data_IF_568208350577
#
_entry.id   IF_568208350577
#
_cell.length_a   1.000
_cell.length_b   1.000
_cell.length_c   1.000
_cell.angle_alpha   90.00
_cell.angle_beta   90.00
_cell.angle_gamma   90.00
#
_symmetry.space_group_name_H-M   'P 1'
#
loop_
_entity.id
_entity.type
_entity.pdbx_description
1 polymer ?
#
# COMPACT_ATOMS: atom_id res chain seq x y z
N UNK A 1 -24.86 -18.47 -67.03
CA UNK A 1 -23.78 -19.08 -65.96
C UNK A 1 -23.96 -17.78 -64.77
N UNK A 2 -24.79 -18.29 -63.95
CA UNK A 2 -24.45 -17.16 -62.63
C UNK A 2 -23.54 -17.32 -61.64
N UNK A 3 -22.64 -16.65 -61.36
CA UNK A 3 -21.58 -17.14 -59.98
C UNK A 3 -21.82 -16.45 -58.94
N UNK A 4 -22.92 -17.20 -57.90
CA UNK A 4 -22.97 -16.53 -56.79
C UNK A 4 -21.81 -16.83 -56.29
N UNK A 5 -21.71 -15.72 -55.34
CA UNK A 5 -20.74 -15.03 -54.71
C UNK A 5 -21.49 -15.62 -52.67
N UNK A 6 -20.77 -16.30 -51.96
CA UNK A 6 -20.86 -16.34 -50.65
C UNK A 6 -20.01 -15.42 -50.18
N UNK A 7 -20.45 -14.55 -49.43
CA UNK A 7 -19.49 -13.02 -48.54
C UNK A 7 -20.01 -14.19 -46.82
N UNK A 8 -18.80 -14.99 -46.91
CA UNK A 8 -18.14 -15.24 -45.09
C UNK A 8 -18.18 -14.11 -44.34
N UNK A 9 -19.13 -14.27 -43.65
CA UNK A 9 -19.00 -13.64 -42.48
C UNK A 9 -18.49 -14.29 -41.23
N UNK A 10 -17.05 -13.80 -41.07
CA UNK A 10 -16.01 -13.99 -39.85
C UNK A 10 -16.42 -13.11 -38.29
N UNK A 11 -16.92 -14.27 -37.63
CA UNK A 11 -17.66 -13.93 -36.63
C UNK A 11 -16.26 -13.41 -35.78
N UNK A 12 -16.07 -12.29 -35.19
CA UNK A 12 -14.99 -11.84 -34.06
C UNK A 12 -15.55 -12.50 -32.94
N UNK A 13 -14.71 -13.46 -32.09
CA UNK A 13 -15.07 -13.83 -31.15
C UNK A 13 -14.27 -12.96 -30.05
N UNK A 14 -14.76 -11.77 -29.62
CA UNK A 14 -13.92 -10.99 -28.57
C UNK A 14 -13.94 -11.88 -27.11
N UNK A 15 -13.12 -12.68 -27.46
CA UNK A 15 -12.68 -13.59 -25.77
C UNK A 15 -12.72 -12.17 -24.37
N UNK A 16 -13.98 -12.52 -24.06
CA UNK A 16 -14.50 -11.75 -22.73
C UNK A 16 -13.26 -13.10 -21.86
N UNK A 17 -12.07 -12.61 -21.92
CA UNK A 17 -11.23 -12.65 -20.31
C UNK A 17 -12.11 -13.21 -19.46
N UNK A 18 -12.76 -14.36 -19.14
CA UNK A 18 -13.10 -14.53 -17.81
C UNK A 18 -12.13 -14.31 -16.40
N UNK A 19 -12.31 -12.91 -15.59
CA UNK A 19 -11.39 -13.21 -14.46
C UNK A 19 -11.92 -14.07 -13.61
N UNK A 20 -10.48 -14.69 -13.24
CA UNK A 20 -9.91 -16.21 -12.65
C UNK A 20 -10.00 -15.53 -11.08
N UNK A 21 -10.37 -16.45 -10.61
CA UNK A 21 -10.33 -15.69 -8.80
C UNK A 21 -8.87 -16.29 -8.10
N UNK A 22 -7.90 -15.39 -7.53
CA UNK A 22 -6.46 -15.55 -6.91
C UNK A 22 -6.82 -16.51 -6.34
N UNK A 23 -5.54 -17.80 -6.25
CA UNK A 23 -5.22 -18.73 -5.66
C UNK A 23 -5.33 -18.47 -4.35
N UNK A 24 -4.68 -17.30 -3.34
CA UNK A 24 -4.43 -17.02 -1.87
C UNK A 24 -5.39 -16.17 -1.47
N UNK A 25 -6.22 -15.62 -2.00
CA UNK A 25 -7.28 -14.71 -1.71
C UNK A 25 -7.56 -15.19 0.02
N UNK A 26 -8.35 -16.34 -0.58
CA UNK A 26 -9.26 -17.05 1.17
C UNK A 26 -8.02 -16.93 2.16
N UNK A 27 -6.78 -16.58 1.83
CA UNK A 27 -5.85 -16.56 3.10
C UNK A 27 -5.56 -14.95 3.18
N UNK A 28 -5.90 -14.06 2.46
CA UNK A 28 -5.75 -12.38 2.79
C UNK A 28 -7.19 -12.37 3.74
N UNK A 29 -6.71 -12.39 4.98
CA UNK A 29 -7.87 -12.32 5.79
C UNK A 29 -8.24 -10.76 5.94
N UNK A 30 -7.24 -10.36 5.87
CA UNK A 30 -7.71 -8.29 5.94
C UNK A 30 -8.23 -7.80 4.99
N UNK A 31 -8.19 -8.33 3.45
CA UNK A 31 -9.23 -7.84 2.85
C UNK A 31 -10.90 -7.82 2.90
N UNK A 32 -11.20 -9.18 3.67
CA UNK A 32 -12.37 -8.90 4.41
C UNK A 32 -12.76 -8.08 5.96
N UNK A 33 -11.67 -7.80 6.31
CA UNK A 33 -11.68 -7.46 7.65
C UNK A 33 -11.91 -5.56 7.14
N UNK A 34 -11.27 -5.51 6.58
CA UNK A 34 -11.39 -3.83 5.69
C UNK A 34 -12.87 -4.09 5.03
N UNK A 35 -13.24 -4.99 4.27
CA UNK A 35 -14.40 -4.90 3.66
C UNK A 35 -14.24 -4.07 2.15
N UNK A 36 -13.41 -4.55 2.26
CA UNK A 36 -12.14 -4.37 0.32
C UNK A 36 -14.04 -4.73 -0.89
N UNK A 37 -14.06 -6.17 -0.41
CA UNK A 37 -14.95 -6.53 -1.85
C UNK A 37 -15.96 -5.60 -2.04
N UNK A 38 -16.65 -5.13 -1.33
CA UNK A 38 -17.94 -4.07 -0.71
C UNK A 38 -17.35 -2.71 -1.39
N UNK A 39 -15.89 -2.88 -1.05
CA UNK A 39 -15.63 -1.10 -1.28
C UNK A 39 -15.46 -0.77 -3.11
N UNK A 40 -14.89 -2.15 -3.60
CA UNK A 40 -14.36 -2.27 -4.99
C UNK A 40 -15.20 -2.20 -5.85
N UNK A 41 -17.31 -2.37 -5.48
CA UNK A 41 -18.00 -1.97 -6.43
C UNK A 41 -18.24 -0.84 -6.52
N UNK A 42 -17.90 0.22 -5.96
CA UNK A 42 -17.40 1.72 -6.28
C UNK A 42 -16.60 2.24 -6.70
N UNK A 43 -15.39 1.88 -6.48
CA UNK A 43 -14.49 1.92 -6.58
C UNK A 43 -12.68 1.39 -6.40
N UNK A 44 -12.14 1.21 -7.96
CA UNK A 44 -11.45 0.20 -7.70
C UNK A 44 -9.46 0.92 -7.56
N UNK A 45 -9.65 1.92 -7.53
CA UNK A 45 -8.34 3.41 -7.67
C UNK A 45 -7.92 3.39 -9.45
N UNK A 46 -8.44 2.85 -10.16
CA UNK A 46 -8.16 3.17 -11.75
C UNK A 46 -7.03 4.05 -11.84
N UNK A 47 -6.17 4.00 -12.18
CA UNK A 47 -4.48 4.51 -12.54
C UNK A 47 -4.47 5.48 -11.58
N UNK A 48 -4.61 5.55 -10.63
CA UNK A 48 -4.14 6.45 -9.43
C UNK A 48 -2.65 5.04 -8.50
N UNK A 49 -1.45 6.25 -9.07
CA UNK A 49 -0.17 5.74 -9.07
C UNK A 49 -0.08 6.02 -7.03
N UNK A 50 0.30 4.87 -6.71
CA UNK A 50 0.63 4.18 -5.11
C UNK A 50 2.53 4.20 -5.36
N UNK A 51 2.94 5.06 -4.65
CA UNK A 51 4.31 4.79 -4.25
C UNK A 51 4.72 4.09 -3.10
N UNK A 52 5.60 3.83 -3.35
CA UNK A 52 6.35 2.12 -2.33
C UNK A 52 7.70 2.89 -2.01
N UNK A 53 7.33 3.95 -1.13
CA UNK A 53 8.99 4.04 -0.41
C UNK A 53 9.86 3.18 0.33
N UNK A 54 10.66 2.37 -0.21
CA UNK A 54 10.70 1.19 0.42
C UNK A 54 12.52 0.71 -0.11
N UNK A 55 12.48 -0.80 0.36
CA UNK A 55 13.56 -1.74 -0.47
C UNK A 55 13.77 -2.19 -1.46
N UNK A 56 12.28 -1.39 -2.38
CA UNK A 56 12.16 -1.46 -3.85
C UNK A 56 11.34 -2.16 -4.39
N UNK A 57 11.26 -3.01 -5.74
CA UNK A 57 9.96 -3.88 -5.58
C UNK A 57 10.97 -5.16 -6.89
N UNK A 58 9.96 -6.31 -6.69
CA UNK A 58 10.28 -7.31 -7.68
C UNK A 58 9.15 -6.43 -8.84
N UNK A 59 9.88 -5.87 -9.44
CA UNK A 59 8.66 -4.87 -10.99
C UNK A 59 8.39 -6.19 -12.05
N UNK A 60 9.35 -7.71 -11.95
CA UNK A 60 8.76 -8.61 -12.94
C UNK A 60 7.90 -9.95 -12.16
N UNK A 61 7.65 -9.58 -10.54
CA UNK A 61 6.63 -10.74 -10.63
C UNK A 61 5.25 -10.73 -11.23
N UNK A 62 5.16 -11.49 -11.55
CA UNK A 62 4.17 -12.27 -12.56
C UNK A 62 2.46 -11.29 -11.59
N UNK A 63 2.29 -11.32 -10.43
CA UNK A 63 1.10 -10.49 -9.36
C UNK A 63 1.31 -8.88 -9.87
N UNK A 64 2.39 -8.65 -9.72
CA UNK A 64 2.88 -6.53 -9.79
C UNK A 64 3.12 -6.48 -11.27
N UNK A 65 3.77 -7.22 -12.13
CA UNK A 65 4.20 -6.32 -13.26
C UNK A 65 3.31 -5.65 -14.45
N UNK A 66 2.21 -5.83 -14.61
CA UNK A 66 1.15 -5.50 -15.08
C UNK A 66 1.12 -3.73 -14.65
N UNK A 67 1.26 -3.56 -13.24
CA UNK A 67 0.59 -2.52 -12.21
C UNK A 67 1.76 -1.39 -12.13
N UNK A 68 3.19 -1.72 -12.60
CA UNK A 68 4.44 -0.85 -12.19
C UNK A 68 4.06 0.15 -13.02
N UNK A 69 4.86 1.64 -12.89
CA UNK A 69 5.48 2.71 -13.63
C UNK A 69 6.71 3.06 -13.28
N UNK A 70 7.61 3.55 -14.23
CA UNK A 70 8.30 3.98 -13.30
C UNK A 70 8.58 4.65 -12.27
N UNK A 71 9.95 4.08 -11.75
CA UNK A 71 10.33 4.21 -10.56
C UNK A 71 11.70 4.81 -10.21
N UNK A 72 12.04 4.90 -9.09
CA UNK A 72 13.70 5.23 -8.71
C UNK A 72 14.77 4.70 -7.61
N UNK A 73 15.71 4.17 -7.63
CA UNK A 73 16.96 4.04 -6.56
C UNK A 73 17.56 5.09 -6.24
N UNK A 74 17.26 5.27 -5.05
CA UNK A 74 18.51 6.20 -3.86
C UNK A 74 19.52 5.86 -3.18
N UNK A 75 19.44 4.14 -3.50
CA UNK A 75 20.71 3.65 -2.89
C UNK A 75 21.32 3.87 -3.86
N UNK A 76 21.36 3.59 -5.53
CA UNK A 76 22.19 2.95 -5.92
C UNK A 76 22.43 4.40 -7.07
N UNK A 77 21.05 5.19 -7.17
CA UNK A 77 21.12 6.48 -7.80
C UNK A 77 21.04 5.95 -9.44
N UNK A 78 20.12 4.94 -9.68
CA UNK A 78 19.47 4.60 -10.90
C UNK A 78 18.37 4.74 -11.16
N UNK A 79 18.17 4.01 -12.36
CA UNK A 79 16.49 3.87 -12.68
C UNK A 79 15.88 2.54 -12.62
N UNK A 80 17.05 1.52 -11.42
CA UNK A 80 16.30 0.09 -11.42
C UNK A 80 15.99 -0.10 -9.50
N UNK A 81 14.67 0.45 -9.79
CA UNK A 81 14.03 0.20 -8.28
C UNK A 81 14.06 -1.30 -8.02
N UNK A 82 14.77 -2.18 -7.80
CA UNK A 82 15.30 -3.62 -8.29
C UNK A 82 14.90 -4.07 -6.66
N UNK A 83 13.80 -4.80 -5.49
CA UNK A 83 14.04 -5.23 -4.44
C UNK A 83 15.10 -6.17 -4.05
N UNK A 84 16.07 -5.84 -3.29
CA UNK A 84 17.28 -6.81 -2.52
C UNK A 84 17.30 -7.20 -1.12
N UNK A 85 15.79 -6.71 -1.02
CA UNK A 85 15.38 -7.62 0.75
C UNK A 85 14.26 -8.39 1.05
N UNK A 86 13.13 -7.90 0.01
CA UNK A 86 12.20 -8.37 -0.06
C UNK A 86 10.96 -7.71 0.62
N UNK A 87 11.02 -6.84 1.58
CA UNK A 87 9.84 -6.12 2.29
C UNK A 87 9.53 -5.03 1.41
N UNK A 88 9.56 -4.44 0.09
CA UNK A 88 9.43 -3.36 -0.20
C UNK A 88 8.13 -3.82 -1.43
N UNK A 89 8.63 -5.57 -2.10
CA UNK A 89 7.80 -6.29 -2.63
C UNK A 89 6.30 -6.48 -1.37
N UNK A 90 6.69 -7.32 -0.37
CA UNK A 90 5.41 -7.40 0.24
C UNK A 90 4.56 -6.24 0.56
N UNK A 91 4.77 -5.08 0.39
CA UNK A 91 4.29 -4.12 0.97
C UNK A 91 3.37 -3.56 -0.19
N UNK A 92 4.07 -3.85 -1.48
CA UNK A 92 3.60 -3.38 -2.64
C UNK A 92 2.60 -4.28 -3.44
N UNK A 93 2.29 -5.78 -2.99
CA UNK A 93 1.21 -6.25 -3.17
C UNK A 93 0.52 -6.01 -2.38
N UNK A 94 0.41 -6.13 -0.76
CA UNK A 94 -1.11 -5.52 -0.19
C UNK A 94 -1.73 -4.16 -0.69
N UNK A 95 -0.95 -3.26 -1.15
CA UNK A 95 -1.34 -2.14 -1.77
C UNK A 95 -2.09 -2.54 -3.38
N UNK A 96 -1.63 -3.26 -4.03
CA UNK A 96 -2.32 -3.13 -5.47
C UNK A 96 -1.67 -4.29 -6.50
N UNK A 97 -1.82 -5.17 -6.07
CA UNK A 97 -1.65 -6.71 -6.59
C UNK A 97 -2.49 -6.79 -7.69
N UNK A 98 -2.48 -7.54 -8.94
CA UNK A 98 -3.35 -7.63 -9.86
C UNK A 98 -3.98 -8.61 -9.00
N UNK A 99 -5.48 -8.06 -9.57
CA UNK A 99 -6.59 -8.71 -8.65
C UNK A 99 -7.73 -9.85 -9.96
N UNK A 100 -8.25 -10.93 -9.66
CA UNK A 100 -9.00 -11.59 -10.36
C UNK A 100 -7.91 -11.85 -11.76
N UNK A 101 -7.08 -12.08 -11.48
CA UNK A 101 -6.00 -12.72 -12.59
C UNK A 101 -5.74 -14.15 -12.87
N UNK A 102 -5.96 -15.11 -11.81
CA UNK A 102 -5.94 -16.45 -11.31
C UNK A 102 -4.87 -17.02 -10.71
N UNK A 103 -3.79 -15.40 -10.01
CA UNK A 103 -2.62 -15.76 -9.70
C UNK A 103 -2.39 -15.12 -8.56
N UNK A 104 -2.13 -15.94 -7.56
CA UNK A 104 -1.25 -15.12 -6.15
C UNK A 104 -2.67 -14.47 -5.38
N UNK A 105 -2.38 -13.12 -4.97
CA UNK A 105 -3.41 -12.18 -4.27
C UNK A 105 -3.95 -11.59 -5.04
N UNK A 106 -4.93 -10.85 -4.02
CA UNK A 106 -5.61 -9.18 -4.27
C UNK A 106 -4.55 -8.17 -3.41
N UNK A 107 -4.80 -7.39 -4.40
CA UNK A 107 -4.56 -5.73 -3.80
C UNK A 107 -5.28 -4.69 -3.41
N UNK A 108 -5.35 -4.00 -2.49
CA UNK A 108 -6.27 -3.17 -1.13
C UNK A 108 -6.89 -2.43 -2.45
N UNK A 109 -6.65 -1.96 -3.60
CA UNK A 109 -6.64 -0.79 -4.76
C UNK A 109 -6.51 -1.76 -6.11
N UNK A 110 -7.53 -2.84 -6.87
CA UNK A 110 -7.18 -3.27 -7.90
C UNK A 110 -6.69 -2.54 -8.77
N UNK A 111 -7.39 -1.12 -9.22
CA UNK A 111 -7.07 -0.61 -10.71
C UNK A 111 -5.59 0.81 -10.51
N UNK A 112 -5.07 0.65 -9.49
CA UNK A 112 -3.99 1.52 -8.67
C UNK A 112 -2.73 0.81 -9.56
N UNK A 113 -1.78 1.53 -10.13
CA UNK A 113 -0.48 1.77 -10.03
C UNK A 113 0.75 1.22 -9.12
N UNK A 114 1.56 1.15 -9.67
CA UNK A 114 2.55 0.78 -8.27
C UNK A 114 3.93 1.98 -9.31
N UNK A 115 4.44 3.08 -8.07
CA UNK A 115 5.70 3.11 -8.25
C UNK A 115 6.74 3.14 -7.47
N UNK A 116 7.83 2.18 -7.65
CA UNK A 116 8.87 1.48 -7.15
C UNK A 116 9.91 2.61 -6.64
N UNK A 117 9.57 2.84 -5.45
CA UNK A 117 11.05 4.08 -4.96
C UNK A 117 11.78 3.32 -3.46
N UNK A 118 13.34 2.80 -4.11
CA UNK A 118 14.35 2.38 -3.71
C UNK A 118 14.78 3.26 -2.86
N UNK A 119 14.99 3.45 -1.58
CA UNK A 119 15.48 4.20 -0.10
C UNK A 119 15.96 3.59 0.58
N UNK A 120 15.46 2.11 0.71
CA UNK A 120 16.35 1.16 2.25
C UNK A 120 17.26 0.51 1.24
N UNK A 121 18.32 0.33 2.09
CA UNK A 121 19.43 -1.06 1.02
C UNK A 121 19.12 -2.23 1.99
N UNK A 122 19.66 -3.50 1.38
CA UNK A 122 19.78 -4.71 1.44
C UNK A 122 18.95 -5.52 3.06
N UNK A 123 19.29 -5.05 3.97
CA UNK A 123 19.30 -4.88 5.81
C UNK A 123 18.00 -4.00 5.69
N UNK A 124 17.00 -3.25 4.95
CA UNK A 124 16.59 -2.49 5.81
C UNK A 124 16.29 -1.00 6.22
N UNK A 125 17.98 -0.77 6.05
CA UNK A 125 18.16 0.93 6.32
C UNK A 125 18.67 1.72 5.23
N UNK A 126 17.91 3.19 5.99
CA UNK A 126 17.84 4.18 4.48
C UNK A 126 18.27 5.19 5.42
N UNK A 127 19.17 6.53 3.97
CA UNK A 127 19.74 7.62 4.68
C UNK A 127 18.16 8.95 5.05
N UNK A 128 18.07 9.01 5.88
CA UNK A 128 16.78 10.19 5.71
C UNK A 128 16.80 11.22 4.42
N UNK A 129 17.93 11.73 4.15
CA UNK A 129 17.93 12.40 2.86
C UNK A 129 17.51 11.82 1.90
N UNK A 130 17.99 10.83 1.48
CA UNK A 130 17.52 9.38 0.56
C UNK A 130 16.02 9.61 0.49
N UNK A 131 15.33 9.23 1.82
CA UNK A 131 13.88 9.21 2.54
C UNK A 131 13.00 10.08 1.55
N UNK A 132 13.40 11.33 2.12
CA UNK A 132 13.06 12.92 1.91
C UNK A 132 13.26 12.63 0.04
N UNK A 133 14.21 13.08 -0.47
CA UNK A 133 14.06 12.99 -1.81
C UNK A 133 13.55 11.96 -2.56
N UNK A 134 13.25 10.41 -2.07
CA UNK A 134 12.26 9.52 -2.80
C UNK A 134 10.36 10.75 -2.92
N UNK A 135 10.05 10.94 -1.34
CA UNK A 135 8.77 11.36 -1.10
C UNK A 135 9.07 12.30 -2.49
N UNK A 136 9.84 13.24 -2.45
CA UNK A 136 9.73 13.93 -3.23
C UNK A 136 9.62 14.14 -4.75
N UNK A 137 10.40 12.96 -4.91
CA UNK A 137 10.24 12.36 -6.11
C UNK A 137 9.15 11.56 -6.69
N UNK A 138 8.42 10.75 -5.95
CA UNK A 138 7.55 9.97 -6.57
C UNK A 138 5.43 11.12 -6.83
N UNK A 139 6.31 12.65 -5.87
CA UNK A 139 4.91 13.53 -5.70
C UNK A 139 5.15 14.23 -6.83
N UNK A 140 6.22 14.65 -7.27
CA UNK A 140 6.95 15.43 -8.72
C UNK A 140 6.35 14.57 -9.87
N UNK A 141 6.29 12.89 -9.72
CA UNK A 141 6.42 12.34 -10.73
C UNK A 141 4.48 11.58 -10.66
N UNK A 142 3.82 12.43 -10.06
CA UNK A 142 2.48 11.79 -10.24
C UNK A 142 1.54 10.99 -9.12
N UNK A 143 2.65 10.45 -8.18
CA UNK A 143 2.10 9.74 -6.68
C UNK A 143 0.69 10.91 -6.42
N UNK A 144 -0.35 9.72 -6.25
CA UNK A 144 -1.14 10.39 -5.35
C UNK A 144 -1.53 9.78 -3.98
N UNK A 145 -0.90 8.62 -3.99
CA UNK A 145 -0.85 8.02 -1.87
C UNK A 145 0.66 7.64 -2.65
N UNK A 146 1.34 7.87 -1.12
CA UNK A 146 2.90 7.42 -1.36
C UNK A 146 3.33 6.97 0.35
N UNK A 147 3.08 5.41 0.40
CA UNK A 147 3.37 4.67 1.52
C UNK A 147 4.65 4.79 1.98
N UNK A 148 4.84 4.91 3.05
CA UNK A 148 6.15 4.73 3.85
C UNK A 148 5.63 3.54 4.93
N UNK A 149 6.26 2.36 4.78
CA UNK A 149 6.53 1.24 5.69
C UNK A 149 7.96 1.13 6.13
N UNK A 150 8.46 2.16 6.84
CA UNK A 150 10.04 1.84 6.92
C UNK A 150 10.64 1.25 8.35
N UNK A 151 10.87 -0.25 8.51
CA UNK A 151 10.51 -0.94 8.93
C UNK A 151 11.67 -1.25 10.09
N UNK A 152 12.86 -0.49 10.55
CA UNK A 152 13.34 -0.25 11.31
C UNK A 152 12.46 -0.07 12.65
N UNK A 153 13.02 -0.48 13.91
CA UNK A 153 12.16 -0.07 15.08
C UNK A 153 12.68 1.38 15.28
N UNK A 154 11.37 2.43 15.39
CA UNK A 154 11.26 3.78 15.57
C UNK A 154 12.30 4.73 14.47
N UNK A 155 12.73 4.09 13.39
CA UNK A 155 13.44 5.02 12.54
C UNK A 155 12.35 5.67 12.06
N UNK A 156 11.09 5.92 11.00
CA UNK A 156 9.73 6.74 10.62
C UNK A 156 9.24 7.21 11.86
N UNK A 157 9.16 6.58 13.19
CA UNK A 157 8.86 8.02 14.41
C UNK A 157 9.74 8.85 14.66
N UNK A 158 11.19 8.82 14.69
CA UNK A 158 12.19 9.55 14.81
C UNK A 158 12.15 10.52 13.77
N UNK A 159 12.13 10.52 12.59
CA UNK A 159 11.84 11.01 11.64
C UNK A 159 11.32 11.97 11.60
N UNK A 160 9.67 11.01 11.77
CA UNK A 160 8.48 12.43 12.04
C UNK A 160 8.63 13.38 13.34
N UNK A 161 9.23 13.02 14.19
CA UNK A 161 9.66 13.85 15.48
C UNK A 161 10.51 14.52 15.17
N UNK A 162 11.74 14.02 14.50
CA UNK A 162 12.52 14.97 14.30
C UNK A 162 12.56 16.43 13.23
N UNK A 163 11.61 16.05 12.75
CA UNK A 163 10.95 17.24 11.20
C UNK A 163 11.38 17.33 10.50
N UNK A 164 12.47 16.09 9.92
CA UNK A 164 13.19 16.09 9.00
C UNK A 164 12.62 15.69 7.98
N UNK A 165 11.63 15.06 7.33
CA UNK A 165 10.99 14.55 6.52
C UNK A 165 9.43 15.76 6.43
N UNK A 166 9.46 16.56 7.35
CA UNK A 166 8.52 17.65 7.06
C UNK A 166 8.38 18.22 6.22
N UNK A 167 9.46 19.30 4.91
CA UNK A 167 8.97 19.86 4.00
C UNK A 167 9.04 18.61 2.61
N UNK A 168 9.59 17.47 2.35
CA UNK A 168 9.22 16.55 1.87
C UNK A 168 7.53 16.05 2.01
N UNK A 169 6.84 15.99 2.94
CA UNK A 169 5.65 15.72 3.13
C UNK A 169 4.85 16.63 2.60
N UNK A 170 5.25 17.81 3.01
CA UNK A 170 4.60 19.41 2.83
C UNK A 170 4.48 19.41 1.06
N UNK A 171 5.81 18.92 0.45
CA UNK A 171 5.66 19.19 -1.07
C UNK A 171 4.76 18.32 -1.25
N UNK A 172 4.49 16.78 -0.60
CA UNK A 172 3.79 15.65 -1.56
C UNK A 172 2.37 16.57 -1.60
N UNK A 173 1.91 16.82 0.07
CA UNK A 173 0.85 17.57 0.24
C UNK A 173 0.21 18.33 -0.68
N UNK A 174 1.16 19.47 -1.14
CA UNK A 174 1.02 20.76 -1.46
C UNK A 174 0.67 19.60 -3.94
N UNK A 175 1.26 18.82 -3.78
CA UNK A 175 1.45 18.07 -5.24
C UNK A 175 0.08 17.23 -5.08
N UNK A 176 -0.56 17.28 -4.13
CA UNK A 176 -2.32 16.73 -4.07
C UNK A 176 -1.83 14.74 -3.59
N UNK A 177 -0.49 14.68 -2.97
CA UNK A 177 -1.00 13.18 -2.48
C UNK A 177 -0.85 13.32 -1.00
N UNK A 178 -1.13 12.08 -0.72
CA UNK A 178 -1.69 11.59 0.61
C UNK A 178 -0.40 10.75 0.88
N UNK A 179 0.35 10.75 2.29
CA UNK A 179 1.32 10.29 3.19
C UNK A 179 0.75 9.52 3.80
N UNK A 180 0.97 7.69 3.94
CA UNK A 180 0.75 6.96 4.96
C UNK A 180 1.64 6.44 5.96
N UNK A 181 1.71 6.30 6.44
CA UNK A 181 3.14 5.76 7.36
C UNK A 181 2.64 4.76 8.20
N UNK A 182 3.62 4.01 8.68
CA UNK A 182 3.61 3.18 9.55
C UNK A 182 4.23 3.50 11.15
N UNK A 183 3.52 2.67 11.77
CA UNK A 183 3.85 3.66 13.41
C UNK A 183 4.90 3.28 14.04
N UNK A 184 5.14 1.92 13.45
CA UNK A 184 6.54 1.00 14.00
C UNK A 184 5.93 -0.38 15.22
N UNK A 185 7.32 -1.08 15.01
CA UNK A 185 7.04 -1.94 15.94
C UNK A 185 7.75 -2.48 17.33
N UNK A 186 7.77 -1.51 18.27
CA UNK A 186 8.26 -1.45 19.63
C UNK A 186 6.93 -1.90 20.73
N UNK A 187 6.01 -1.80 19.98
CA UNK A 187 5.31 -2.11 21.47
C UNK A 187 4.59 -1.12 22.25
N UNK A 188 5.11 -0.23 22.13
CA UNK A 188 5.56 1.05 22.65
C UNK A 188 4.49 2.44 22.78
N UNK A 189 3.99 2.99 23.65
CA UNK A 189 3.41 4.11 23.56
C UNK A 189 4.32 5.53 22.99
N UNK A 190 4.38 6.11 21.62
CA UNK A 190 5.63 6.44 20.63
C UNK A 190 4.83 7.58 21.36
N UNK A 191 3.97 8.28 22.03
CA UNK A 191 3.30 9.26 22.00
C UNK A 191 3.24 10.24 22.32
N UNK A 192 2.45 11.27 22.20
CA UNK A 192 2.31 12.57 22.60
C UNK A 192 3.22 13.38 21.48
N UNK A 193 3.20 12.78 20.21
CA UNK A 193 3.39 13.75 18.73
C UNK A 193 2.06 14.30 18.27
N UNK A 194 2.05 14.73 17.78
CA UNK A 194 1.20 15.21 16.32
C UNK A 194 1.87 15.01 15.08
N UNK A 195 1.84 13.99 14.61
CA UNK A 195 2.06 13.38 13.39
C UNK A 195 2.04 15.47 12.54
N UNK A 196 2.90 15.43 11.21
CA UNK A 196 2.30 16.63 10.61
C UNK A 196 1.45 16.38 10.36
N UNK A 197 0.59 17.43 9.73
CA UNK A 197 -1.01 17.34 9.76
C UNK A 197 -1.26 16.44 8.14
N UNK A 198 -0.32 16.33 7.17
CA UNK A 198 0.14 16.02 5.89
C UNK A 198 0.11 14.43 5.70
N UNK A 199 0.57 13.41 7.43
CA UNK A 199 0.56 11.97 7.37
C UNK A 199 -0.65 11.65 8.02
N UNK A 200 -0.73 10.31 8.07
CA UNK A 200 -1.61 9.54 8.15
C UNK A 200 -0.93 8.20 8.68
N UNK A 201 -0.92 7.86 10.17
CA UNK A 201 -0.23 6.92 10.75
C UNK A 201 -0.74 6.04 10.78
N UNK A 202 0.11 4.87 10.69
CA UNK A 202 -1.01 3.04 10.93
C UNK A 202 -0.68 2.36 11.71
N UNK A 203 -1.61 2.06 12.65
CA UNK A 203 -0.75 0.90 13.35
C UNK A 203 -1.54 -0.55 13.34
N UNK A 204 -1.21 -1.50 13.94
CA UNK A 204 -1.32 -2.88 13.30
C UNK A 204 -2.45 -3.21 14.09
N UNK A 205 -3.44 -4.26 13.34
CA UNK A 205 -4.44 -4.70 14.28
C UNK A 205 -4.28 -6.52 13.98
N UNK A 206 -4.91 -7.11 14.78
CA UNK A 206 -5.05 -8.62 14.32
C UNK A 206 -6.15 -8.99 14.02
N UNK A 207 -6.14 -10.39 13.84
CA UNK A 207 -7.51 -11.11 12.88
C UNK A 207 -9.19 -10.64 13.63
N UNK A 208 -8.70 -10.65 15.23
CA UNK A 208 -9.63 -10.53 16.26
C UNK A 208 -10.10 -8.53 15.86
N UNK A 209 -9.49 -7.94 15.67
CA UNK A 209 -9.64 -6.45 15.31
C UNK A 209 -9.31 -6.15 16.44
N UNK A 210 -8.06 -6.68 17.18
CA UNK A 210 -7.61 -6.28 18.46
C UNK A 210 -5.96 -5.90 18.30
N UNK A 211 -5.77 -4.76 18.91
CA UNK A 211 -4.39 -3.94 18.24
C UNK A 211 -3.32 -5.39 18.29
N UNK A 212 -2.08 -5.00 17.55
CA UNK A 212 -1.65 -5.91 17.26
C UNK A 212 -0.12 -5.57 18.71
N UNK A 213 0.73 -6.40 19.25
CA UNK A 213 1.21 -7.02 20.72
C UNK A 213 2.43 -5.58 20.59
N UNK A 214 2.83 -5.97 19.25
CA UNK A 214 4.59 -4.77 18.78
C UNK A 214 3.70 -3.58 18.56
N UNK A 215 2.64 -3.20 17.61
CA UNK A 215 2.35 -1.94 16.97
C UNK A 215 2.57 -1.40 18.31
N UNK A 216 3.40 0.37 17.21
CA UNK A 216 3.73 1.65 18.32
C UNK A 216 1.89 2.39 18.06
N UNK A 217 1.85 2.40 19.76
CA UNK A 217 0.28 3.62 19.07
C UNK A 217 0.23 4.85 20.20
N UNK A 218 -0.51 5.78 19.34
CA UNK A 218 -1.12 6.65 20.32
C UNK A 218 -0.30 8.35 19.39
N UNK A 219 -0.02 7.97 18.44
CA UNK A 219 0.02 9.51 17.24
C UNK A 219 -2.02 9.90 17.27
N UNK A 220 -1.37 11.07 17.16
CA UNK A 220 -2.84 11.70 17.10
C UNK A 220 -3.58 11.40 15.50
N UNK A 221 -4.89 11.03 15.60
CA UNK A 221 -5.31 10.25 14.15
C UNK A 221 -4.99 9.72 13.57
N UNK A 222 -4.06 8.41 14.50
CA UNK A 222 -3.63 7.54 13.98
C UNK A 222 -5.13 6.86 13.62
N UNK A 223 -4.84 5.71 12.58
CA UNK A 223 -5.69 4.66 12.67
C UNK A 223 -5.35 3.13 12.58
N UNK A 224 -5.99 2.38 12.39
CA UNK A 224 -5.26 0.77 12.10
C UNK A 224 -5.68 0.07 10.79
N UNK A 225 -5.28 -1.14 10.98
CA UNK A 225 -5.27 -1.88 9.68
C UNK A 225 -4.68 -3.31 10.14
N UNK A 226 -4.99 -4.03 9.27
CA UNK A 226 -4.21 -5.66 9.13
C UNK A 226 -2.73 -5.72 9.50
N UNK A 227 -2.14 -6.39 10.35
CA UNK A 227 -0.48 -6.01 10.26
C UNK A 227 -0.16 -7.79 10.67
N UNK A 228 -1.27 -8.76 11.16
CA UNK A 228 -0.41 -9.96 12.15
C UNK A 228 -0.46 -10.80 10.76
N UNK A 229 0.23 -11.49 10.02
CA UNK A 229 0.05 -12.80 9.54
C UNK A 229 -0.39 -12.29 8.30
N UNK A 230 -0.02 -11.36 7.79
CA UNK A 230 -0.33 -10.96 6.36
C UNK A 230 0.12 -11.64 5.51
N UNK A 231 -0.37 -12.15 4.39
CA UNK A 231 0.37 -12.92 2.77
C UNK A 231 0.38 -12.14 1.79
N UNK A 232 1.26 -11.69 1.56
CA UNK A 232 1.28 -11.03 0.12
C UNK A 232 2.86 -11.41 -0.89
N UNK A 233 3.16 -10.70 -1.86
CA UNK A 233 4.14 -10.90 -3.31
C UNK A 233 5.59 -10.67 -2.10
N UNK A 234 6.58 -12.07 -2.62
CA UNK A 234 7.45 -11.78 -2.27
C UNK A 234 8.27 -11.83 -3.51
N UNK A 235 9.86 -11.16 -3.25
CA UNK A 235 10.35 -11.49 -4.89
C UNK A 235 10.91 -12.88 -5.39
N UNK A 236 10.71 -13.20 -6.80
CA UNK A 236 11.07 -14.52 -7.22
C UNK A 236 11.76 -14.84 -7.40
N UNK A 237 12.83 -14.10 -7.13
CA UNK A 237 14.42 -13.84 -6.66
C UNK A 237 14.55 -14.48 -5.01
N UNK A 238 15.62 -15.17 -5.09
CA UNK A 238 16.58 -15.16 -3.66
C UNK A 238 17.62 -13.19 -3.50
N UNK A 239 17.28 -13.10 -2.10
CA UNK A 239 17.36 -11.87 -1.82
C UNK A 239 18.00 -12.01 -0.22
N UNK A 240 19.29 -11.09 -0.13
CA UNK A 240 19.87 -11.72 0.93
C UNK A 240 19.14 -11.75 2.45
N UNK A 241 18.33 -11.30 2.58
CA UNK A 241 17.35 -10.73 3.71
C UNK A 241 16.25 -11.63 3.56
N UNK A 242 15.33 -12.16 2.50
CA UNK A 242 14.09 -12.62 2.15
C UNK A 242 14.67 -14.16 2.46
N UNK A 243 14.36 -14.02 4.00
CA UNK A 243 13.32 -15.74 4.43
C UNK A 243 13.58 -16.93 2.81
N UNK A 244 14.90 -16.40 2.05
CA UNK A 244 15.03 -17.79 1.35
C UNK A 244 13.85 -18.10 0.64
N UNK A 245 12.98 -17.78 0.48
CA UNK A 245 11.61 -18.25 -0.18
C UNK A 245 11.37 -17.48 -1.43
N UNK A 246 11.72 -18.76 -2.58
CA UNK A 246 11.53 -17.71 -3.96
C UNK A 246 10.01 -18.46 -4.62
N UNK A 247 9.17 -18.79 -3.86
CA UNK A 247 7.92 -19.46 -4.10
C UNK A 247 6.97 -17.66 -4.41
N UNK A 248 7.53 -16.68 -4.30
CA UNK A 248 7.07 -15.49 -4.99
C UNK A 248 5.76 -14.65 -3.90
N UNK A 249 5.96 -15.66 -2.89
CA UNK A 249 4.41 -15.51 -1.72
C UNK A 249 5.27 -15.72 -0.41
N UNK A 250 4.76 -14.96 0.52
CA UNK A 250 4.76 -15.23 1.99
C UNK A 250 4.17 -14.59 3.15
N UNK A 251 4.41 -14.92 4.62
CA UNK A 251 4.08 -14.18 5.05
C UNK A 251 4.53 -13.15 6.32
N UNK A 252 3.87 -11.85 6.48
CA UNK A 252 5.16 -11.22 7.80
C UNK A 252 3.73 -10.64 8.59
N UNK A 253 4.57 -10.12 9.08
CA UNK A 253 3.86 -9.26 10.63
C UNK A 253 4.78 -7.70 10.79
N UNK A 254 3.54 -7.01 11.01
CA UNK A 254 3.99 -5.91 10.98
C UNK A 254 3.01 -4.24 10.80
N UNK A 255 3.28 -3.03 11.39
CA UNK A 255 2.33 -1.80 11.25
C UNK A 255 2.89 -1.49 9.80
N UNK A 256 4.38 -1.96 9.32
CA UNK A 256 4.35 -1.64 7.93
C UNK A 256 4.00 -2.92 6.79
N UNK A 257 2.96 -4.06 6.77
CA UNK A 257 1.94 -4.43 6.41
C UNK A 257 0.27 -4.09 6.39
N UNK A 258 -0.01 -2.99 7.51
CA UNK A 258 -0.90 -2.58 8.08
C UNK A 258 -1.06 -1.02 7.16
N UNK A 259 -0.19 -0.17 6.75
CA UNK A 259 -0.50 0.98 6.06
C UNK A 259 -0.34 0.67 4.49
N UNK A 260 0.00 -0.11 3.95
CA UNK A 260 -0.07 -0.39 2.54
C UNK A 260 -1.71 -0.87 2.40
N UNK A 261 -2.33 -1.29 3.41
CA UNK A 261 -3.81 -1.22 3.47
C UNK A 261 -4.25 -0.28 3.05
N UNK A 262 -4.29 1.09 3.93
CA UNK A 262 -4.42 1.99 4.01
C UNK A 262 -4.27 2.91 3.05
N UNK A 263 -3.17 2.75 2.18
CA UNK A 263 -2.34 3.50 1.23
C UNK A 263 -3.25 2.35 0.11
N UNK A 264 -3.55 1.59 0.13
CA UNK A 264 -4.73 0.94 -1.08
C UNK A 264 -6.10 1.73 -0.46
N UNK A 265 -7.09 1.56 0.27
CA UNK A 265 -7.78 2.57 0.44
C UNK A 265 -8.08 3.80 0.48
N UNK A 266 -6.60 4.49 0.49
CA UNK A 266 -6.49 5.76 -0.35
C UNK A 266 -6.62 6.44 -1.65
N UNK A 267 -6.38 5.28 -2.16
CA UNK A 267 -5.68 5.21 -3.82
C UNK A 267 -7.66 5.01 -3.88
N UNK A 268 -8.39 4.05 -3.61
CA UNK A 268 -10.11 4.44 -3.85
C UNK A 268 -10.38 5.63 -3.84
N UNK A 269 -10.58 6.15 -2.43
CA UNK A 269 -10.89 7.62 -2.17
C UNK A 269 -10.29 8.31 -3.36
N UNK A 270 -9.00 8.87 -3.79
CA UNK A 270 -8.48 9.28 -4.24
C UNK A 270 -9.11 9.18 -5.89
N UNK A 271 -9.49 8.08 -6.19
CA UNK A 271 -10.02 7.38 -7.51
C UNK A 271 -11.35 8.58 -7.29
N UNK A 272 -12.46 8.38 -6.48
CA UNK A 272 -13.36 9.39 -6.29
C UNK A 272 -13.15 10.81 -6.43
N UNK A 273 -12.31 11.33 -6.81
CA UNK A 273 -11.65 12.39 -6.83
C UNK A 273 -11.30 13.62 -5.66
N UNK A 274 -11.93 12.81 -4.13
CA UNK A 274 -11.55 13.53 -3.30
C UNK A 274 -9.92 13.82 -2.81
N UNK A 275 -9.79 14.92 -2.24
CA UNK A 275 -8.62 15.98 -2.20
C UNK A 275 -7.84 15.19 -0.49
N UNK A 276 -6.60 15.22 -0.69
CA UNK A 276 -5.80 14.48 0.82
C UNK A 276 -6.15 14.95 1.98
N UNK A 277 -7.08 16.66 2.08
CA UNK A 277 -7.28 16.03 3.47
C UNK A 277 -8.95 15.43 3.68
N UNK A 278 -9.44 15.31 2.41
CA UNK A 278 -11.00 14.95 2.59
C UNK A 278 -10.46 13.11 2.20
N UNK A 279 -9.70 12.43 1.88
CA UNK A 279 -9.29 11.42 2.20
C UNK A 279 -8.91 10.97 3.54
N UNK A 280 -7.83 11.57 4.18
CA UNK A 280 -7.65 11.40 5.82
C UNK A 280 -8.77 11.68 6.28
N UNK A 281 -9.99 12.33 6.51
CA UNK A 281 -10.77 12.72 6.85
C UNK A 281 -11.69 11.39 7.07
N UNK A 282 -11.82 11.05 5.50
CA UNK A 282 -12.95 10.01 5.47
C UNK A 282 -12.18 8.55 6.06
N UNK A 283 -10.75 8.65 5.75
CA UNK A 283 -10.61 7.12 6.50
C UNK A 283 -10.26 7.38 8.03
N UNK A 284 -10.73 8.16 8.93
CA UNK A 284 -10.76 8.96 10.49
C UNK A 284 -11.80 8.85 11.21
N UNK A 285 -12.77 9.32 10.22
CA UNK A 285 -14.14 9.43 11.03
C UNK A 285 -14.75 8.39 10.55
N UNK A 286 -14.57 7.10 9.57
CA UNK A 286 -15.33 6.05 9.42
C UNK A 286 -14.59 4.90 10.21
N UNK A 287 -13.23 4.91 10.93
CA UNK A 287 -12.80 3.91 11.19
C UNK A 287 -13.11 3.31 12.84
N UNK A 288 -13.36 2.26 13.04
CA UNK A 288 -14.00 1.45 13.74
C UNK A 288 -13.44 0.63 15.09
N UNK A 289 -13.96 1.49 16.05
CA UNK A 289 -12.97 1.03 17.59
C UNK A 289 -13.92 0.94 18.59
N UNK A 290 -14.25 -0.37 18.30
CA UNK A 290 -15.83 -0.76 19.39
C UNK A 290 -15.23 -0.70 20.87
N UNK A 291 -14.18 -1.13 21.26
CA UNK A 291 -13.66 -1.55 22.40
C UNK A 291 -13.37 -0.08 23.09
N UNK A 292 -13.04 0.98 22.11
CA UNK A 292 -12.17 2.13 22.21
C UNK A 292 -11.01 1.94 22.75
N UNK A 293 -9.99 1.11 22.60
CA UNK A 293 -8.67 0.41 23.15
C UNK A 293 -8.05 1.74 22.50
N UNK A 294 -7.13 2.51 23.33
CA UNK A 294 -6.45 3.73 22.64
C UNK A 294 -4.92 2.97 21.95
N UNK A 295 -5.08 2.14 21.75
CA UNK A 295 -3.94 1.44 20.96
C UNK A 295 -4.19 1.23 19.47
N UNK A 296 -5.56 1.25 19.26
CA UNK A 296 -5.96 1.25 18.35
C UNK A 296 -6.29 2.76 17.28
N UNK A 297 -5.92 4.06 18.31
CA UNK A 297 -6.45 5.45 17.56
C UNK A 297 -7.57 5.44 17.76
N UNK A 298 -7.74 5.73 16.58
CA UNK A 298 -8.97 5.82 15.81
C UNK A 298 -9.93 4.84 15.73
N UNK A 299 -9.61 3.62 15.27
CA UNK A 299 -10.18 2.41 15.11
C UNK A 299 -8.93 1.82 13.45
N UNK A 300 -10.00 0.63 13.25
CA UNK A 300 -9.66 -0.12 12.47
C UNK A 300 -10.25 0.37 11.04
N UNK A 301 -9.42 0.65 9.97
CA UNK A 301 -9.97 1.27 8.92
C UNK A 301 -11.38 0.52 8.23
N UNK A 302 -12.48 0.96 7.98
CA UNK A 302 -13.65 0.40 7.23
C UNK A 302 -13.66 1.14 5.68
N UNK A 303 -13.24 0.24 4.53
CA UNK A 303 -12.87 0.75 3.36
C UNK A 303 -14.61 1.45 2.97
N UNK A 304 -15.59 0.32 2.92
CA UNK A 304 -16.66 0.99 2.94
C UNK A 304 -17.14 2.07 2.67
N UNK A 305 -16.98 2.14 4.22
CA UNK A 305 -17.91 3.23 5.11
C UNK A 305 -16.84 4.53 4.52
N UNK A 306 -15.59 4.37 4.59
CA UNK A 306 -15.01 5.84 3.92
C UNK A 306 -15.40 6.11 2.71
N UNK A 307 -15.86 4.94 1.78
CA UNK A 307 -16.37 5.58 0.19
C UNK A 307 -17.61 6.71 0.20
N UNK A 308 -18.37 5.67 1.42
CA UNK A 308 -19.77 6.52 1.04
C UNK A 308 -19.72 7.27 2.06
N UNK A 309 -18.50 7.88 2.53
CA UNK A 309 -18.22 8.96 3.40
C UNK A 309 -19.03 10.60 2.79
N UNK A 310 -19.77 10.65 2.51
CA UNK A 310 -19.88 12.46 2.16
C UNK A 310 -18.84 13.58 2.66
N UNK A 311 -18.03 13.91 1.61
CA UNK A 311 -16.92 15.04 1.31
C UNK A 311 -17.72 15.97 2.14
#
# INVERSE_FOLDING_TARGET
MRKTFICGLALLMAGCSSAEPDPLLAQQWGIDALRLPAAWEQQKGDDVIIAIVDTGVDTEHPDLEDKIVDGYDFVTNDDDPKDQNGHGTHVAGIAAAVTDNGVGIAGAAPGAKIMPIRVLNTVGSGDPNAIAKGIIWAADHGAKVINLSLGESGLLSRLLKGGVLNPAMQHAYTKGAVVVAAAGNDGTAKQNYQPPTQVLVVGASDRQGQPASFSNFGAQGAVCAPGVKIISTLPTYATAETLKNTTGYGVLDGTSMASPYVAGVAALLVGQGKSPAQVMEALRSTAVNPTKDVRLGLGVVDAQAALAASG
#
